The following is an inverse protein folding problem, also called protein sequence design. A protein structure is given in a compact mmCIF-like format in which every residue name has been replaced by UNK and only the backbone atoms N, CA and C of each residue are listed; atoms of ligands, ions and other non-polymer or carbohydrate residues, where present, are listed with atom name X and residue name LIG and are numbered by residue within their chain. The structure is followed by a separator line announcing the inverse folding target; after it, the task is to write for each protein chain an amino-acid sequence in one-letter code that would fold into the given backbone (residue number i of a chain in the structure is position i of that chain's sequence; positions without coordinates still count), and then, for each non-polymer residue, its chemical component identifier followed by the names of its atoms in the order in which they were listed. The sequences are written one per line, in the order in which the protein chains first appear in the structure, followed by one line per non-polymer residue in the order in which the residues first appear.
data_IF_118535150713
#
_entry.id   IF_118535150713
#
_cell.length_a   1.000
_cell.length_b   1.000
_cell.length_c   1.000
_cell.angle_alpha   90.00
_cell.angle_beta   90.00
_cell.angle_gamma   90.00
#
_symmetry.space_group_name_H-M   'P 1'
#
loop_
_entity.id
_entity.type
_entity.pdbx_description
1 polymer ?
#
# COMPACT_ATOMS: atom_id res chain seq x y z
N UNK A 1 -9.74 -13.17 -19.81
CA UNK A 1 -9.87 -11.98 -20.37
C UNK A 1 -9.26 -11.09 -20.36
N UNK A 2 -8.96 -10.49 -21.48
CA UNK A 2 -8.37 -8.77 -21.49
C UNK A 2 -9.02 -8.10 -20.75
N UNK A 3 -7.99 -7.16 -20.30
CA UNK A 3 -8.62 -5.74 -19.60
C UNK A 3 -8.70 -4.68 -21.04
N UNK A 4 -9.89 -5.04 -21.77
CA UNK A 4 -10.36 -3.91 -22.94
C UNK A 4 -10.88 -2.93 -22.53
N UNK A 5 -12.13 -3.03 -22.03
CA UNK A 5 -12.52 -2.37 -21.27
C UNK A 5 -12.77 -1.83 -19.40
N UNK A 6 -13.21 -0.74 -18.99
CA UNK A 6 -13.32 -0.74 -17.36
C UNK A 6 -14.49 -1.57 -17.22
N UNK A 7 -15.33 -1.86 -17.63
CA UNK A 7 -16.58 -3.19 -17.58
C UNK A 7 -15.80 -4.60 -17.33
N UNK A 8 -14.96 -4.91 -18.56
CA UNK A 8 -14.14 -5.94 -18.18
C UNK A 8 -13.14 -5.77 -16.82
N UNK A 9 -12.56 -5.08 -16.64
CA UNK A 9 -11.62 -5.49 -15.52
C UNK A 9 -11.82 -4.70 -14.54
N UNK A 10 -13.27 -4.65 -14.13
CA UNK A 10 -14.33 -4.32 -12.91
C UNK A 10 -14.58 -5.84 -12.91
N UNK A 11 -15.53 -6.43 -13.73
CA UNK A 11 -15.42 -7.78 -13.55
C UNK A 11 -14.62 -8.92 -13.77
N UNK A 12 -12.95 -8.74 -14.37
CA UNK A 12 -11.70 -9.38 -13.89
C UNK A 12 -11.84 -9.30 -12.39
N UNK A 13 -11.91 -8.19 -11.76
CA UNK A 13 -11.59 -8.42 -10.49
C UNK A 13 -12.42 -8.52 -9.94
N UNK A 14 -13.98 -8.38 -10.00
CA UNK A 14 -14.92 -9.18 -9.31
C UNK A 14 -15.30 -10.63 -8.90
N UNK A 15 -14.55 -11.23 -10.06
CA UNK A 15 -14.69 -12.73 -10.19
C UNK A 15 -13.52 -13.26 -9.32
N UNK A 16 -11.94 -12.32 -9.97
CA UNK A 16 -11.29 -12.67 -9.18
C UNK A 16 -10.94 -12.82 -7.56
N UNK A 17 -11.73 -11.74 -6.72
CA UNK A 17 -12.18 -11.38 -5.64
C UNK A 17 -12.71 -12.66 -4.90
N UNK A 18 -13.98 -13.18 -6.00
CA UNK A 18 -14.88 -14.05 -5.13
C UNK A 18 -13.98 -15.48 -5.22
N UNK A 19 -13.08 -15.77 -6.19
CA UNK A 19 -12.56 -16.72 -5.67
C UNK A 19 -11.25 -16.88 -4.86
N UNK A 20 -10.86 -15.46 -3.99
CA UNK A 20 -9.69 -15.22 -3.18
C UNK A 20 -8.71 -15.32 -4.20
N UNK A 21 -8.47 -15.11 -5.33
CA UNK A 21 -7.42 -15.23 -6.52
C UNK A 21 -6.84 -13.52 -6.18
N UNK A 22 -5.93 -13.29 -4.92
CA UNK A 22 -5.01 -12.41 -5.20
C UNK A 22 -4.32 -11.53 -6.09
N UNK A 23 -3.71 -12.70 -6.63
CA UNK A 23 -2.69 -12.08 -8.25
C UNK A 23 -2.99 -11.53 -9.07
N UNK A 24 -4.63 -12.10 -9.43
CA UNK A 24 -5.96 -11.36 -10.79
C UNK A 24 -6.31 -10.03 -10.01
N UNK A 25 -6.92 -10.34 -8.76
CA UNK A 25 -6.52 -9.18 -8.41
C UNK A 25 -6.18 -7.66 -8.21
N UNK A 26 -4.70 -7.92 -7.59
CA UNK A 26 -3.93 -6.80 -7.99
C UNK A 26 -3.60 -6.35 -8.95
N UNK A 27 -3.63 -7.69 -9.65
CA UNK A 27 -2.92 -6.89 -11.59
C UNK A 27 -4.39 -6.51 -12.22
N UNK A 28 -5.10 -6.10 -11.54
CA UNK A 28 -6.42 -4.96 -11.87
C UNK A 28 -5.83 -3.52 -11.76
N UNK A 29 -5.08 -3.33 -10.35
CA UNK A 29 -5.02 -2.33 -9.98
C UNK A 29 -4.23 -1.37 -10.54
N UNK A 30 -4.26 -0.21 -10.56
CA UNK A 30 -3.33 0.73 -11.10
C UNK A 30 -1.52 0.81 -9.95
N UNK A 31 -0.67 1.34 -11.00
CA UNK A 31 0.72 0.82 -10.14
C UNK A 31 0.69 2.26 -8.97
N UNK A 32 0.09 3.20 -9.33
CA UNK A 32 0.05 3.97 -8.41
C UNK A 32 -0.35 3.66 -6.61
N UNK A 33 -1.53 2.89 -6.93
CA UNK A 33 -2.76 2.65 -6.01
C UNK A 33 -1.51 0.99 -4.95
N UNK A 34 -1.72 0.16 -6.23
CA UNK A 34 -0.41 -0.98 -5.86
C UNK A 34 0.51 -0.15 -4.77
N UNK A 35 1.14 0.76 -4.78
CA UNK A 35 2.21 1.11 -3.98
C UNK A 35 2.53 1.25 -2.73
N UNK A 36 1.17 2.25 -2.08
CA UNK A 36 0.64 1.82 -0.75
C UNK A 36 0.47 0.11 -0.11
N UNK A 37 -0.53 -0.08 -0.82
CA UNK A 37 -0.70 -1.50 -0.85
C UNK A 37 0.62 -2.59 -0.44
N UNK A 38 1.75 -2.52 -1.75
CA UNK A 38 3.00 -3.03 -1.79
C UNK A 38 4.05 -3.03 -0.20
N UNK A 39 3.55 -1.49 0.30
CA UNK A 39 4.37 -1.07 1.42
C UNK A 39 4.66 -2.55 2.21
N UNK A 40 3.53 -3.09 2.64
CA UNK A 40 3.16 -3.63 3.70
C UNK A 40 3.86 -5.43 3.49
N UNK A 41 4.44 -5.37 2.49
CA UNK A 41 5.80 -6.45 2.56
C UNK A 41 7.14 -5.75 3.05
N UNK A 42 7.03 -5.22 3.03
CA UNK A 42 8.02 -4.44 3.19
C UNK A 42 8.64 -4.82 5.07
N UNK A 43 9.51 -5.34 5.28
CA UNK A 43 10.03 -5.59 7.15
C UNK A 43 10.41 -4.09 7.46
N UNK A 44 9.87 -3.31 8.44
CA UNK A 44 9.96 -2.48 9.04
C UNK A 44 9.86 -2.73 10.68
N UNK A 45 10.56 -3.71 10.89
CA UNK A 45 10.85 -4.55 12.58
C UNK A 45 10.93 -5.62 12.51
N UNK A 46 10.60 -6.38 13.42
CA UNK A 46 10.72 -7.74 13.73
C UNK A 46 10.35 -8.76 12.71
N UNK A 47 11.03 -9.84 11.96
CA UNK A 47 10.55 -10.45 10.47
C UNK A 47 11.11 -11.80 11.46
N UNK A 48 9.98 -12.47 12.16
CA UNK A 48 10.54 -13.55 12.73
C UNK A 48 10.18 -14.28 11.34
N UNK A 49 11.54 -15.39 11.42
CA UNK A 49 11.93 -16.23 10.82
C UNK A 49 12.21 -16.02 8.95
N UNK A 50 12.39 -14.62 9.06
CA UNK A 50 12.57 -13.70 7.57
C UNK A 50 11.74 -13.76 6.74
N UNK A 51 10.51 -14.29 6.60
CA UNK A 51 9.70 -14.60 5.72
C UNK A 51 9.47 -13.24 4.99
N UNK A 52 9.35 -12.50 5.27
CA UNK A 52 9.06 -10.57 4.60
C UNK A 52 10.49 -10.55 3.70
N UNK A 53 11.67 -10.46 4.81
CA UNK A 53 12.80 -10.65 3.69
C UNK A 53 13.12 -11.43 2.92
N UNK A 54 12.68 -12.53 2.60
CA UNK A 54 12.76 -13.68 1.89
C UNK A 54 11.60 -13.31 0.58
N UNK A 55 10.59 -12.90 0.62
CA UNK A 55 9.74 -12.25 -0.16
C UNK A 55 10.14 -11.14 -0.89
N UNK A 56 10.85 -10.26 -0.27
CA UNK A 56 11.61 -9.21 -1.08
C UNK A 56 12.51 -10.08 -1.68
N UNK A 57 13.70 -10.45 -1.43
CA UNK A 57 14.50 -10.78 -2.41
C UNK A 57 14.17 -11.52 -3.58
N UNK A 58 13.18 -12.75 -3.09
CA UNK A 58 12.64 -13.12 -4.13
C UNK A 58 12.09 -12.21 -5.15
N UNK A 59 11.35 -11.74 -5.48
CA UNK A 59 11.13 -10.51 -6.11
C UNK A 59 12.00 -9.16 -6.24
N UNK A 60 13.36 -9.53 -6.45
CA UNK A 60 13.88 -9.01 -6.74
C UNK A 60 15.09 -7.43 -5.91
N UNK A 61 14.64 -7.52 -4.79
CA UNK A 61 14.46 -6.20 -3.96
C UNK A 61 15.58 -6.13 -3.46
N UNK A 62 17.42 -5.68 -3.85
CA UNK A 62 18.38 -6.04 -3.40
C UNK A 62 18.31 -6.21 -1.91
N UNK A 63 19.01 -7.06 -1.32
CA UNK A 63 19.83 -6.72 0.12
C UNK A 63 20.40 -5.95 0.75
N UNK A 64 20.94 -4.97 0.19
CA UNK A 64 21.27 -3.41 0.51
C UNK A 64 20.09 -2.78 0.36
N UNK A 65 18.92 -2.58 -0.27
CA UNK A 65 18.14 -1.82 -0.26
C UNK A 65 17.18 -2.17 1.35
N UNK A 66 16.85 -3.27 2.04
CA UNK A 66 16.38 -3.94 2.81
C UNK A 66 17.11 -3.32 4.29
N UNK A 67 18.61 -3.41 3.77
CA UNK A 67 19.36 -3.18 5.43
C UNK A 67 19.17 -1.54 5.14
N UNK A 68 18.78 -1.05 4.44
CA UNK A 68 18.67 0.69 4.17
C UNK A 68 17.26 0.80 5.45
N UNK A 69 16.24 -0.04 4.84
CA UNK A 69 14.84 0.13 5.22
C UNK A 69 14.80 0.07 6.78
N UNK A 70 15.86 -1.25 7.54
CA UNK A 70 15.86 -1.53 8.24
C UNK A 70 16.69 -0.64 9.54
N UNK A 71 17.67 -0.34 8.77
CA UNK A 71 18.41 1.16 9.45
C UNK A 71 17.66 2.36 9.65
N UNK A 72 17.03 2.49 8.69
CA UNK A 72 16.32 3.82 8.93
C UNK A 72 15.16 3.53 10.19
N UNK A 73 14.10 2.22 9.96
CA UNK A 73 13.88 1.91 11.33
C UNK A 73 13.69 1.71 12.57
N UNK A 74 14.94 1.29 12.40
CA UNK A 74 15.22 1.30 13.83
C UNK A 74 16.16 2.80 14.23
N UNK A 75 16.54 3.73 13.68
CA UNK A 75 17.09 5.40 13.98
C UNK A 75 15.47 5.89 14.25
N UNK A 76 14.52 5.63 13.49
CA UNK A 76 13.55 6.15 13.72
C UNK A 76 12.72 5.95 15.13
N UNK A 77 12.73 4.38 15.69
CA UNK A 77 12.12 3.81 16.95
C UNK A 77 13.35 4.53 17.68
N UNK A 78 14.64 4.77 17.62
CA UNK A 78 15.32 4.96 18.72
C UNK A 78 14.75 6.77 19.04
N UNK A 79 14.35 7.07 17.71
CA UNK A 79 14.06 9.36 17.83
C UNK A 79 12.88 8.84 18.77
N UNK A 80 11.58 8.23 18.77
CA UNK A 80 10.16 8.35 19.35
C UNK A 80 10.27 7.76 20.33
N UNK A 81 11.50 7.05 20.93
CA UNK A 81 11.80 6.50 22.29
C UNK A 81 12.41 7.87 23.33
N UNK A 82 13.21 8.65 22.19
CA UNK A 82 13.89 10.21 22.97
C UNK A 82 12.92 11.03 23.42
N UNK A 83 12.29 10.84 22.01
CA UNK A 83 10.67 11.91 22.29
C UNK A 83 10.05 11.92 23.93
N UNK A 84 9.31 10.89 23.87
CA UNK A 84 8.88 10.12 24.47
C UNK A 84 9.23 10.33 26.38
N UNK A 85 10.67 9.84 26.36
CA UNK A 85 11.94 9.96 27.42
C UNK A 85 11.72 11.51 27.93
N UNK A 86 11.56 12.24 27.38
CA UNK A 86 12.08 13.72 27.22
C UNK A 86 10.60 14.82 27.49
N UNK A 87 9.54 14.42 27.36
CA UNK A 87 8.39 14.60 27.45
C UNK A 87 7.78 14.83 28.87
N UNK A 88 8.51 14.07 29.73
CA UNK A 88 7.66 14.04 31.46
C UNK A 88 8.35 15.24 31.91
N UNK A 89 9.01 16.21 31.94
CA UNK A 89 9.31 17.26 32.55
C UNK A 89 8.50 18.85 32.27
N UNK A 90 7.65 18.71 31.07
CA UNK A 90 7.54 19.96 30.54
C UNK A 90 6.06 20.36 30.98
N UNK A 91 5.71 21.14 31.96
CA UNK A 91 4.22 21.42 32.77
C UNK A 91 4.43 22.76 32.38
N UNK A 92 4.51 23.78 31.92
CA UNK A 92 4.28 25.11 31.74
C UNK A 92 3.72 25.72 30.15
N UNK A 93 2.94 26.27 30.15
CA UNK A 93 2.35 26.95 29.06
C UNK A 93 2.98 28.11 28.61
N UNK A 94 4.43 28.11 28.36
CA UNK A 94 5.32 28.23 27.50
C UNK A 94 5.53 27.96 25.99
N UNK A 95 6.34 28.64 25.12
CA UNK A 95 5.81 28.14 23.52
C UNK A 95 6.84 27.11 23.75
N UNK A 96 6.81 25.87 22.68
CA UNK A 96 7.96 24.73 23.14
C UNK A 96 9.49 25.00 22.99
N UNK A 97 10.59 24.52 23.74
CA UNK A 97 11.33 24.92 23.62
C UNK A 97 12.16 24.66 22.31
N UNK A 98 13.00 25.26 21.63
CA UNK A 98 14.07 25.23 20.73
C UNK A 98 14.52 24.10 20.13
N UNK A 99 14.48 23.38 21.42
CA UNK A 99 15.03 21.95 21.74
C UNK A 99 14.56 20.61 20.83
N UNK A 100 13.05 21.43 21.09
CA UNK A 100 12.02 20.21 20.98
C UNK A 100 10.81 20.55 19.68
N UNK A 101 11.61 21.89 18.53
CA UNK A 101 11.77 21.99 17.31
C UNK A 101 12.32 21.45 16.85
N UNK A 102 13.79 21.33 16.98
CA UNK A 102 14.67 20.47 16.49
C UNK A 102 14.77 19.03 16.82
N UNK A 103 13.62 18.54 17.33
CA UNK A 103 13.80 16.92 17.67
C UNK A 103 12.47 16.67 16.55
N UNK A 104 11.74 17.37 17.32
CA UNK A 104 10.44 17.30 15.64
C UNK A 104 10.64 17.37 13.82
N UNK A 105 11.92 18.34 13.74
CA UNK A 105 12.36 18.31 12.88
C UNK A 105 13.63 17.37 12.35
N UNK A 106 14.04 16.63 12.91
CA UNK A 106 14.96 15.48 12.78
C UNK A 106 14.28 14.09 12.62
N UNK A 107 13.02 14.46 13.32
CA UNK A 107 12.28 13.23 13.44
C UNK A 107 11.44 12.87 12.55
N UNK A 108 10.84 13.85 11.74
CA UNK A 108 10.12 14.49 10.57
C UNK A 108 11.17 13.56 9.48
N UNK A 109 12.53 14.43 9.56
CA UNK A 109 13.29 14.26 8.42
C UNK A 109 14.06 12.74 8.77
N UNK A 110 13.74 11.57 9.58
CA UNK A 110 13.40 10.38 9.76
C UNK A 110 12.59 9.50 8.94
N UNK A 111 11.26 9.65 9.16
CA UNK A 111 10.32 9.42 8.29
C UNK A 111 10.66 9.95 7.07
N UNK A 112 10.92 10.96 6.66
CA UNK A 112 11.19 10.86 5.20
C UNK A 112 12.07 10.09 4.49
N UNK A 113 13.18 9.96 5.40
CA UNK A 113 14.18 8.56 4.59
C UNK A 113 13.84 7.63 4.39
N UNK A 114 13.09 6.96 5.63
CA UNK A 114 12.07 5.62 5.87
C UNK A 114 11.51 5.71 4.36
N UNK A 115 10.48 6.26 4.30
CA UNK A 115 9.06 6.53 2.84
C UNK A 115 10.59 6.63 1.83
N UNK A 116 11.37 7.48 1.51
CA UNK A 116 12.31 7.17 0.44
C UNK A 116 13.30 5.66 0.42
N UNK A 117 13.67 5.17 1.19
CA UNK A 117 14.30 3.60 1.31
C UNK A 117 13.12 2.60 0.96
N UNK A 118 11.93 2.63 1.67
CA UNK A 118 10.19 1.61 0.90
C UNK A 118 10.41 2.34 -0.53
N UNK A 119 10.31 3.48 -0.92
CA UNK A 119 9.95 3.82 -2.20
C UNK A 119 11.35 3.01 -3.08
N UNK A 120 12.52 3.10 -2.43
CA UNK A 120 13.41 2.72 -3.67
C UNK A 120 13.70 1.12 -3.49
N UNK A 121 12.97 0.79 -2.87
CA UNK A 121 12.86 -1.26 -2.60
C UNK A 121 11.67 -1.74 -3.42
N UNK A 122 9.98 -0.72 -3.18
CA UNK A 122 9.26 -0.98 -4.19
C UNK A 122 9.57 -0.67 -5.98
N UNK A 123 10.65 0.10 -5.91
CA UNK A 123 10.86 0.30 -7.20
C UNK A 123 11.73 -0.55 -7.90
N UNK A 124 12.45 -1.47 -6.75
CA UNK A 124 13.14 -2.91 -7.49
C UNK A 124 12.13 -3.56 -7.73
N UNK A 125 11.10 -3.99 -7.32
CA UNK A 125 10.33 -5.22 -7.51
C UNK A 125 9.89 -5.08 -9.50
N UNK A 126 9.93 -5.90 -9.46
CA UNK A 126 9.92 -6.73 -11.23
C UNK A 126 8.13 -6.59 -11.44
N UNK A 127 7.49 -7.56 -10.62
CA UNK A 127 6.08 -8.09 -10.48
C UNK A 127 5.81 -7.02 -9.46
N UNK A 128 4.87 -6.10 -8.96
CA UNK A 128 4.29 -5.53 -8.06
C UNK A 128 3.34 -6.09 -7.14
N UNK A 129 2.73 -6.38 -8.87
CA UNK A 129 0.71 -7.22 -8.59
C UNK A 129 0.82 -8.78 -7.82
N UNK A 130 2.13 -9.21 -8.01
CA UNK A 130 2.76 -10.73 -7.51
C UNK A 130 2.96 -10.58 -5.99
N UNK A 131 4.12 -9.23 -5.93
CA UNK A 131 4.62 -9.32 -4.87
C UNK A 131 3.44 -8.84 -3.87
N UNK A 132 1.97 -7.51 -4.21
CA UNK A 132 1.68 -7.19 -3.36
C UNK A 132 0.37 -8.75 -3.03
N UNK A 133 0.39 -9.52 -4.09
CA UNK A 133 -0.79 -10.52 -3.67
C UNK A 133 0.51 -11.61 -3.07
N UNK A 134 1.13 -11.78 -2.82
CA UNK A 134 2.32 -12.88 -1.63
C UNK A 134 2.05 -12.25 -0.46
N UNK A 135 2.49 -10.69 -0.07
CA UNK A 135 2.42 -9.66 1.10
C UNK A 135 1.25 -9.87 1.39
N UNK A 136 0.32 -9.91 1.28
CA UNK A 136 -0.75 -9.87 1.63
C UNK A 136 -1.66 -10.97 1.94
N UNK A 137 -1.24 -12.51 1.41
CA UNK A 137 -1.03 -13.77 2.18
C UNK A 137 -0.37 -13.55 3.43
N UNK A 138 0.91 -13.37 3.47
CA UNK A 138 1.38 -13.64 3.98
C UNK A 138 1.06 -12.71 5.63
N UNK A 139 1.06 -11.24 5.08
CA UNK A 139 0.07 -10.61 6.38
C UNK A 139 -1.20 -11.11 6.89
N UNK A 140 -2.17 -11.93 5.79
CA UNK A 140 -3.27 -12.99 6.55
C UNK A 140 -2.91 -13.76 7.46
N UNK A 141 -1.71 -14.39 7.03
CA UNK A 141 -1.68 -16.05 7.45
C UNK A 141 -1.16 -15.69 8.99
N UNK A 142 0.09 -14.48 9.29
CA UNK A 142 0.74 -14.32 10.17
C UNK A 142 -0.09 -12.97 11.14
N UNK A 143 -1.28 -12.04 10.66
CA UNK A 143 -1.77 -11.02 11.76
C UNK A 143 -3.21 -11.48 11.50
N UNK A 144 -3.88 -12.51 11.31
CA UNK A 144 -4.79 -12.58 10.82
C UNK A 144 -5.99 -11.67 10.07
N UNK A 145 -5.43 -10.55 9.61
CA UNK A 145 -6.20 -9.80 8.77
C UNK A 145 -5.13 -9.07 7.52
N UNK A 146 -5.71 -8.47 6.36
CA UNK A 146 -5.87 -8.18 5.09
C UNK A 146 -5.21 -6.94 5.40
N UNK A 147 -4.44 -6.13 4.04
CA UNK A 147 -4.87 -5.07 3.95
C UNK A 147 -6.20 -4.40 2.76
N UNK A 148 -6.60 -5.20 1.95
CA UNK A 148 -8.01 -5.00 1.46
C UNK A 148 -9.56 -5.99 2.15
N UNK A 149 -10.45 -5.75 1.82
CA UNK A 149 -11.05 -7.07 2.59
C UNK A 149 -11.18 -7.78 1.79
N UNK A 150 -11.50 -8.64 1.71
CA UNK A 150 -12.19 -10.31 1.18
C UNK A 150 -13.31 -10.46 0.78
N UNK A 151 -14.34 -9.55 1.34
CA UNK A 151 -15.54 -8.98 0.38
C UNK A 151 -15.46 -7.98 -0.30
N UNK A 152 -14.51 -6.65 -0.67
CA UNK A 152 -14.20 -6.13 -1.66
C UNK A 152 -14.63 -6.80 -3.12
N UNK A 153 -15.46 -5.79 -3.69
CA UNK A 153 -15.97 -6.20 -5.22
C UNK A 153 -17.25 -7.19 -5.10
N UNK A 154 -17.11 -8.57 -3.80
CA UNK A 154 -17.82 -9.60 -4.04
C UNK A 154 -19.55 -9.24 -4.02
N UNK A 155 -20.13 -9.30 -5.22
CA UNK A 155 -21.34 -9.47 -5.32
C UNK A 155 -22.01 -8.00 -5.61
N UNK A 156 -20.67 -7.00 -5.92
CA UNK A 156 -21.38 -5.89 -6.31
C UNK A 156 -21.41 -5.41 -8.11
N UNK A 157 -21.57 -3.92 -8.14
CA UNK A 157 -21.99 -4.48 -9.86
C UNK A 157 -21.43 -3.22 -10.31
N UNK A 158 -21.35 -2.69 -11.14
CA UNK A 158 -20.66 -1.51 -11.58
C UNK A 158 -21.77 -0.88 -13.08
N UNK A 159 -21.69 0.45 -12.64
CA UNK A 159 -23.13 1.12 -13.61
C UNK A 159 -22.41 2.68 -13.85
N UNK A 160 -23.03 3.35 -14.83
CA UNK A 160 -23.13 4.60 -15.03
C UNK A 160 -21.70 5.07 -15.49
N UNK A 161 -20.87 3.74 -15.92
CA UNK A 161 -19.90 3.91 -16.95
C UNK A 161 -19.54 4.99 -18.21
N UNK A 162 -18.74 6.17 -17.74
CA UNK A 162 -18.50 7.34 -19.00
C UNK A 162 -16.92 7.15 -18.63
N UNK A 163 -16.33 6.99 -19.87
CA UNK A 163 -15.19 7.44 -20.71
C UNK A 163 -14.76 8.23 -21.12
N UNK A 164 -13.66 9.14 -20.63
CA UNK A 164 -12.75 10.38 -21.01
C UNK A 164 -12.04 10.28 -21.77
N UNK A 165 -11.47 9.69 -23.18
CA UNK A 165 -9.92 9.30 -23.70
C UNK A 165 -9.94 8.13 -22.51
N UNK A 166 -8.34 8.50 -21.71
CA UNK A 166 -7.75 7.43 -21.18
C UNK A 166 -8.14 7.36 -19.61
N UNK A 167 -9.31 8.14 -19.36
CA UNK A 167 -9.79 7.94 -18.22
C UNK A 167 -11.52 7.34 -18.09
N UNK A 168 -11.59 6.92 -17.42
CA UNK A 168 -13.30 6.59 -16.69
C UNK A 168 -13.53 6.42 -15.44
N UNK A 169 -14.86 7.00 -15.45
CA UNK A 169 -15.55 6.92 -14.29
C UNK A 169 -16.39 6.01 -13.97
N UNK A 170 -17.00 5.49 -12.70
CA UNK A 170 -18.34 4.67 -13.01
C UNK A 170 -18.97 5.03 -11.33
N UNK A 171 -20.16 3.87 -11.80
CA UNK A 171 -20.54 3.62 -9.91
C UNK A 171 -20.78 2.50 -9.84
N UNK A 172 -20.18 2.19 -8.32
CA UNK A 172 -19.81 0.37 -7.63
C UNK A 172 -20.66 1.06 -6.91
N UNK A 173 -21.57 -0.16 -7.50
CA UNK A 173 -22.87 -0.56 -6.19
C UNK A 173 -22.51 -1.46 -5.22
N UNK A 174 -22.80 -1.76 -4.28
CA UNK A 174 -22.09 -2.33 -2.75
C UNK A 174 -23.33 -3.15 -2.75
N UNK A 175 -24.64 -2.13 -2.17
CA UNK A 175 -25.67 -2.58 -1.96
C UNK A 175 -26.75 -1.94 -2.78
N UNK A 176 -28.49 -1.96 -2.45
CA UNK A 176 -29.40 -1.26 -3.04
C UNK A 176 -29.11 0.00 -2.63
N UNK A 177 -28.93 0.24 -1.37
CA UNK A 177 -28.65 1.81 -0.76
C UNK A 177 -27.19 2.29 -0.25
N UNK A 178 -26.07 1.77 -1.09
CA UNK A 178 -24.93 2.09 -0.98
C UNK A 178 -23.92 2.15 -2.35
N UNK A 179 -23.71 2.92 -3.03
CA UNK A 179 -23.02 3.05 -3.94
C UNK A 179 -21.89 4.34 -3.81
N UNK A 180 -20.18 3.98 -4.67
CA UNK A 180 -19.76 4.88 -4.76
C UNK A 180 -18.92 4.88 -6.04
N UNK A 181 -18.08 6.36 -5.94
CA UNK A 181 -17.52 6.37 -7.29
C UNK A 181 -16.17 5.61 -7.41
N UNK A 182 -16.13 5.36 -8.26
CA UNK A 182 -14.86 4.39 -8.99
C UNK A 182 -14.18 4.85 -10.05
N UNK A 183 -12.95 4.91 -10.36
CA UNK A 183 -11.86 5.28 -11.52
C UNK A 183 -11.39 4.46 -12.26
N UNK A 184 -11.02 4.55 -13.42
CA UNK A 184 -10.59 3.57 -14.26
C UNK A 184 -9.34 4.35 -14.81
N UNK A 185 -8.25 3.90 -15.17
CA UNK A 185 -7.06 4.49 -15.84
C UNK A 185 -6.53 3.57 -17.47
N UNK A 186 -6.06 4.43 -18.03
CA UNK A 186 -5.77 3.35 -19.42
C UNK A 186 -4.39 3.69 -19.64
N UNK A 187 -3.37 2.38 -19.43
CA UNK A 187 -2.28 2.78 -19.86
C UNK A 187 -2.06 1.28 -20.87
N UNK A 188 -1.10 1.45 -21.83
CA UNK A 188 -0.42 0.51 -22.69
C UNK A 188 -1.76 -0.25 -23.23
N UNK A 189 -2.99 0.23 -23.28
CA UNK A 189 -3.88 -0.31 -23.74
C UNK A 189 -4.84 -1.10 -23.45
N UNK A 190 -4.06 -1.01 -22.09
CA UNK A 190 -4.93 -1.98 -20.74
C UNK A 190 -5.71 -0.86 -19.75
N UNK A 191 -7.07 -1.22 -18.93
CA UNK A 191 -7.80 -0.45 -18.60
C UNK A 191 -6.97 -0.90 -17.18
N UNK A 192 -7.13 -0.53 -15.67
CA UNK A 192 -6.86 -0.56 -14.64
C UNK A 192 -7.88 0.30 -13.61
N UNK A 193 -8.32 -0.68 -12.30
CA UNK A 193 -8.83 0.33 -11.86
C UNK A 193 -8.18 1.05 -10.52
N UNK A 194 -8.82 2.07 -10.32
CA UNK A 194 -7.92 3.02 -9.68
C UNK A 194 -9.19 3.19 -8.50
N UNK A 195 -8.29 2.16 -7.45
CA UNK A 195 -8.97 2.03 -5.89
C UNK A 195 -8.24 3.84 -5.54
N UNK A 196 -9.90 4.67 -5.74
CA UNK A 196 -9.93 6.19 -5.39
C UNK A 196 -9.42 6.55 -4.35
N UNK A 197 -9.06 7.78 -3.74
CA UNK A 197 -8.04 8.32 -2.59
C UNK A 197 -8.77 8.08 -1.53
N UNK A 198 -7.65 8.63 -1.10
CA UNK A 198 -7.81 8.97 0.75
C UNK A 198 -9.27 9.94 1.06
#
# INVERSE_FOLDING_TARGET
MSRTSPEAVFALAQAAMERGDWETFFACLDRSDLKPLAKMGIPLGEDPDGASSRLCLEHGIPAEALQRVKACAEALQDSAQRMMSGSVGAASGEAPPDDLLQQSLGHRDLVKALDRAIATCLGCVTDLAAFTAKAERLKRATLGGGSVSSSLFVGESLVDVRIEGKKATGIRRITRDWSEPITFVQKRSQWFIKCLPK
#
